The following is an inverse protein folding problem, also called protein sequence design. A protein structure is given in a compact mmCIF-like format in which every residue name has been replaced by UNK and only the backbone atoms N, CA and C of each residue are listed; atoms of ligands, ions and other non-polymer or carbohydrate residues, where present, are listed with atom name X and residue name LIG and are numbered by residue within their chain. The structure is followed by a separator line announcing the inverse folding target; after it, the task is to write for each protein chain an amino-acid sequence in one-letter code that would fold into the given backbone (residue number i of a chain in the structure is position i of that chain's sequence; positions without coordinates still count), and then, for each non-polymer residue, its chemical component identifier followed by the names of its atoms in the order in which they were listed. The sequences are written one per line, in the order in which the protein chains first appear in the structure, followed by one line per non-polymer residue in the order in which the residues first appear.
data_IF_968288392032
#
_entry.id   IF_968288392032
#
_cell.length_a   1.000
_cell.length_b   1.000
_cell.length_c   1.000
_cell.angle_alpha   90.00
_cell.angle_beta   90.00
_cell.angle_gamma   90.00
#
_symmetry.space_group_name_H-M   'P 1'
#
loop_
_entity.id
_entity.type
_entity.pdbx_description
1 polymer ?
#
# COMPACT_ATOMS: atom_id res chain seq x y z
N UNK A 1 17.18 -0.01 -28.66
CA UNK A 1 15.92 -0.25 -28.44
C UNK A 1 15.51 -1.73 -27.22
N UNK A 2 16.10 -3.21 -27.56
CA UNK A 2 16.63 -3.91 -26.50
C UNK A 2 17.19 -3.59 -25.19
N UNK A 3 17.96 -2.50 -24.96
CA UNK A 3 18.78 -2.73 -24.04
C UNK A 3 18.25 -1.93 -23.31
N UNK A 4 17.37 -0.80 -23.43
CA UNK A 4 16.79 0.23 -22.46
C UNK A 4 15.86 -0.38 -22.09
N UNK A 5 15.05 -1.25 -22.29
CA UNK A 5 14.38 -2.41 -21.61
C UNK A 5 14.67 -3.58 -20.67
N UNK A 6 15.84 -3.78 -21.32
CA UNK A 6 17.04 -5.05 -20.47
C UNK A 6 17.05 -3.96 -19.27
N UNK A 7 17.71 -2.90 -19.47
CA UNK A 7 18.24 -1.67 -18.44
C UNK A 7 16.70 -2.14 -16.72
N UNK A 8 15.70 -1.72 -17.83
CA UNK A 8 14.23 -0.78 -16.60
C UNK A 8 13.77 -2.32 -16.08
N UNK A 9 14.09 -3.61 -16.83
CA UNK A 9 13.74 -4.25 -16.14
C UNK A 9 14.35 -4.96 -14.54
N UNK A 10 15.84 -4.60 -14.24
CA UNK A 10 16.29 -4.64 -13.43
C UNK A 10 15.87 -3.43 -12.04
N UNK A 11 15.89 -4.14 -10.81
CA UNK A 11 15.81 -3.29 -9.78
C UNK A 11 16.60 -2.21 -9.61
N UNK A 12 16.13 -0.93 -8.91
CA UNK A 12 16.69 0.13 -8.62
C UNK A 12 18.64 0.17 -7.86
N UNK A 13 18.31 -1.21 -7.35
CA UNK A 13 19.61 -1.40 -6.40
C UNK A 13 20.66 -1.81 -7.23
N UNK A 14 19.71 -2.50 -8.69
CA UNK A 14 21.05 -3.05 -9.16
C UNK A 14 21.54 -2.15 -10.50
N UNK A 15 20.61 -1.35 -10.47
CA UNK A 15 21.37 -0.49 -12.01
C UNK A 15 22.27 0.78 -10.85
N UNK A 16 21.53 0.95 -9.58
CA UNK A 16 22.65 1.89 -8.84
C UNK A 16 24.14 1.03 -8.40
N UNK A 17 24.04 0.07 -8.28
CA UNK A 17 25.24 -0.84 -7.97
C UNK A 17 26.54 -0.22 -9.76
N UNK A 18 25.72 -0.79 -10.77
CA UNK A 18 26.41 -0.41 -12.06
C UNK A 18 26.45 1.15 -12.60
N UNK A 19 25.80 2.17 -12.52
CA UNK A 19 25.96 3.32 -12.84
C UNK A 19 26.73 4.22 -11.61
N UNK A 20 26.04 3.91 -10.27
CA UNK A 20 27.21 4.29 -9.12
C UNK A 20 28.37 3.90 -9.25
N UNK A 21 28.48 2.81 -8.98
CA UNK A 21 29.80 2.03 -9.50
C UNK A 21 31.03 2.61 -10.21
N UNK A 22 30.56 3.04 -11.77
CA UNK A 22 31.29 3.54 -13.12
C UNK A 22 30.92 5.45 -12.46
N UNK A 23 30.24 6.14 -12.22
CA UNK A 23 30.57 7.16 -12.08
C UNK A 23 31.81 7.28 -10.77
N UNK A 24 31.30 6.17 -9.93
CA UNK A 24 32.45 6.23 -8.31
C UNK A 24 33.75 5.84 -9.13
N UNK A 25 34.17 5.43 -9.79
CA UNK A 25 35.17 4.68 -10.47
C UNK A 25 35.90 5.81 -11.14
N UNK A 26 35.19 6.83 -11.89
CA UNK A 26 35.39 8.05 -12.48
C UNK A 26 35.82 8.72 -11.91
N UNK A 27 35.03 9.27 -10.47
CA UNK A 27 35.35 10.61 -9.67
C UNK A 27 36.15 9.87 -8.90
N UNK A 28 36.91 8.55 -8.31
CA UNK A 28 38.33 8.57 -7.66
C UNK A 28 39.44 8.70 -8.72
N UNK A 29 39.20 8.64 -9.88
CA UNK A 29 40.51 8.80 -10.74
C UNK A 29 40.96 9.85 -10.92
N UNK A 30 40.16 10.69 -11.06
CA UNK A 30 40.09 12.46 -11.21
C UNK A 30 40.52 13.22 -10.37
N UNK A 31 40.06 12.66 -8.60
CA UNK A 31 40.17 12.76 -7.82
C UNK A 31 41.87 12.65 -7.19
N UNK A 32 42.06 11.14 -7.81
CA UNK A 32 43.13 11.05 -7.64
C UNK A 32 44.18 11.52 -7.91
N UNK A 33 43.49 11.82 -9.48
CA UNK A 33 44.60 12.80 -10.15
C UNK A 33 45.52 13.95 -9.70
N UNK A 34 44.37 15.05 -8.84
CA UNK A 34 44.55 16.45 -8.79
C UNK A 34 45.33 15.91 -7.67
N UNK A 35 44.74 14.88 -6.59
CA UNK A 35 45.33 15.02 -5.22
C UNK A 35 47.18 14.50 -5.92
N UNK A 36 47.14 13.47 -6.58
CA UNK A 36 48.35 13.08 -6.41
C UNK A 36 49.39 14.85 -7.21
N UNK A 37 48.96 15.41 -7.86
CA UNK A 37 49.39 16.71 -8.49
C UNK A 37 49.56 17.58 -7.14
N UNK A 38 48.86 17.44 -6.55
CA UNK A 38 49.02 18.53 -5.62
C UNK A 38 49.90 18.17 -4.24
N UNK A 39 50.07 17.05 -3.96
CA UNK A 39 51.08 16.35 -3.28
C UNK A 39 52.39 16.26 -3.76
N UNK A 40 52.62 15.92 -4.92
CA UNK A 40 53.64 15.95 -6.19
C UNK A 40 54.71 17.56 -6.11
N UNK A 41 54.09 18.44 -6.24
CA UNK A 41 53.87 19.67 -5.96
C UNK A 41 54.61 20.22 -4.87
N UNK A 42 53.67 20.07 -3.69
CA UNK A 42 53.96 20.29 -2.39
C UNK A 42 55.28 20.03 -1.99
N UNK A 43 55.60 18.37 -1.99
CA UNK A 43 56.59 18.13 -2.14
C UNK A 43 58.18 18.78 -2.32
N UNK A 44 57.44 19.15 -3.99
CA UNK A 44 58.86 19.32 -4.36
C UNK A 44 59.30 20.67 -4.08
N UNK A 45 58.05 21.39 -3.77
CA UNK A 45 58.49 22.86 -3.52
C UNK A 45 58.88 22.92 -1.59
N UNK A 46 58.89 21.88 -1.32
CA UNK A 46 58.97 22.14 0.66
C UNK A 46 60.39 21.76 0.37
N UNK A 47 60.73 20.93 -0.36
CA UNK A 47 61.84 19.69 -0.35
C UNK A 47 63.07 20.96 -1.29
N UNK A 48 62.26 22.33 -1.82
CA UNK A 48 63.78 22.59 -2.51
C UNK A 48 63.32 24.22 -1.92
N UNK A 49 62.38 24.32 -0.75
CA UNK A 49 63.30 25.51 0.02
C UNK A 49 63.87 25.18 1.26
N UNK A 50 63.46 24.09 1.69
CA UNK A 50 64.49 23.35 3.02
C UNK A 50 66.24 23.54 2.43
N UNK A 51 66.10 23.20 0.66
CA UNK A 51 68.09 23.18 0.05
C UNK A 51 68.53 24.83 0.04
N UNK A 52 67.13 25.61 -0.17
CA UNK A 52 67.17 27.39 -0.69
C UNK A 52 68.03 27.85 0.61
N UNK A 53 67.17 27.44 1.61
CA UNK A 53 67.72 27.75 3.14
C UNK A 53 69.17 27.61 4.09
N UNK A 54 69.15 26.51 2.98
CA UNK A 54 70.95 26.35 3.68
C UNK A 54 71.53 27.08 2.49
N UNK A 55 71.40 26.80 1.64
CA UNK A 55 72.56 28.00 0.39
C UNK A 55 72.28 29.38 0.69
N UNK A 56 71.14 29.81 1.47
CA UNK A 56 71.38 30.84 1.46
C UNK A 56 72.25 31.33 2.94
N UNK A 57 72.08 30.23 3.93
CA UNK A 57 72.57 30.60 5.05
C UNK A 57 74.17 30.55 4.64
N UNK A 58 74.64 29.61 3.81
CA UNK A 58 76.35 29.43 3.19
C UNK A 58 77.07 29.77 2.46
N UNK A 59 76.26 30.09 1.41
CA UNK A 59 77.01 30.78 0.18
C UNK A 59 76.50 31.61 0.02
N UNK A 60 75.19 32.75 0.20
CA UNK A 60 75.19 34.14 0.41
C UNK A 60 76.21 35.05 1.29
N UNK A 61 76.40 34.77 2.00
CA UNK A 61 77.51 35.36 2.81
C UNK A 61 78.82 35.80 2.25
N UNK A 62 79.27 34.74 1.25
CA UNK A 62 80.48 34.36 0.42
C UNK A 62 80.50 35.31 -1.08
N UNK A 63 79.03 35.86 -1.23
CA UNK A 63 79.62 36.35 -2.36
C UNK A 63 79.09 38.15 -2.07
N UNK A 64 80.23 38.75 -3.04
CA UNK A 64 80.73 40.01 -2.78
C UNK A 64 79.08 40.77 -3.32
N UNK A 65 79.24 42.57 -3.44
CA UNK A 65 78.87 43.54 -3.89
C UNK A 65 78.31 42.96 -5.12
N UNK A 66 77.18 42.38 -5.52
CA UNK A 66 77.18 41.82 -6.99
C UNK A 66 76.30 43.02 -8.50
N UNK A 67 76.01 43.94 -7.52
CA UNK A 67 75.61 45.40 -8.74
C UNK A 67 76.79 46.10 -9.02
N UNK A 68 78.68 45.84 -8.38
CA UNK A 68 79.24 46.33 -8.77
C UNK A 68 80.74 45.89 -9.50
N UNK A 69 80.63 44.44 -9.32
CA UNK A 69 81.62 43.43 -10.00
C UNK A 69 81.12 42.81 -11.00
N UNK A 70 81.88 42.85 -12.43
CA UNK A 70 81.51 42.33 -13.72
C UNK A 70 81.99 40.62 -13.51
N UNK A 71 82.72 40.27 -12.85
CA UNK A 71 82.83 38.67 -12.86
C UNK A 71 83.55 38.74 -11.21
N UNK A 72 83.36 37.15 -10.61
CA UNK A 72 83.44 36.61 -9.09
C UNK A 72 85.21 37.33 -9.13
N UNK A 73 85.80 37.80 -8.13
CA UNK A 73 87.09 37.62 -7.75
C UNK A 73 87.17 36.34 -7.56
N UNK A 74 89.03 36.08 -7.24
CA UNK A 74 89.16 34.90 -7.61
C UNK A 74 89.16 34.67 -5.82
N UNK A 75 89.32 35.29 -4.58
CA UNK A 75 89.05 35.03 -3.89
C UNK A 75 87.13 34.16 -3.38
N UNK A 76 86.50 35.29 -3.58
CA UNK A 76 85.68 34.16 -3.75
C UNK A 76 84.96 32.95 -4.39
N UNK A 77 85.89 32.89 -5.41
CA UNK A 77 85.08 32.04 -6.51
C UNK A 77 86.01 31.13 -5.87
N UNK A 78 87.09 30.57 -5.00
CA UNK A 78 88.20 29.66 -4.47
C UNK A 78 86.79 29.67 -3.14
N UNK A 79 86.40 30.03 -2.47
CA UNK A 79 85.82 30.30 -1.11
C UNK A 79 84.43 29.62 -1.24
N UNK A 80 83.99 29.70 -2.70
CA UNK A 80 82.45 28.68 -3.30
C UNK A 80 83.34 27.41 -3.33
N UNK A 81 84.28 27.14 -3.86
CA UNK A 81 84.90 26.14 -4.55
C UNK A 81 84.88 25.16 -3.27
N UNK A 82 85.83 25.44 -2.00
CA UNK A 82 86.08 24.75 -1.18
C UNK A 82 84.74 24.87 -0.77
N UNK A 83 83.57 25.60 0.10
CA UNK A 83 82.63 25.46 0.51
C UNK A 83 81.62 24.21 -0.44
N UNK A 84 81.22 24.67 -1.49
CA UNK A 84 80.98 23.77 -2.43
C UNK A 84 81.75 22.57 -2.40
N UNK A 85 82.33 22.44 -2.73
CA UNK A 85 83.71 21.13 -2.71
C UNK A 85 83.46 20.08 -1.51
N UNK A 86 83.20 20.62 0.11
CA UNK A 86 83.26 19.96 1.02
C UNK A 86 81.88 20.07 1.66
N UNK A 87 81.81 19.06 2.89
CA UNK A 87 80.88 19.08 3.73
C UNK A 87 79.37 18.18 2.41
N UNK A 88 78.54 18.32 3.37
CA UNK A 88 76.56 17.60 3.09
C UNK A 88 76.42 18.41 2.07
N UNK A 89 76.48 19.50 1.44
CA UNK A 89 75.85 19.68 0.29
C UNK A 89 76.46 19.34 -0.72
N UNK A 90 78.14 19.36 -0.76
CA UNK A 90 78.79 18.82 -2.35
C UNK A 90 78.82 17.43 -2.89
N UNK A 91 78.36 16.67 -1.61
CA UNK A 91 77.90 15.19 -2.01
C UNK A 91 76.80 14.79 -3.06
N UNK A 92 75.86 15.88 -2.34
CA UNK A 92 74.50 15.88 -3.40
C UNK A 92 74.41 17.10 -4.39
N UNK A 93 75.15 17.67 -4.54
CA UNK A 93 75.24 18.54 -5.09
C UNK A 93 76.34 18.37 -6.57
N UNK A 94 75.29 17.96 -8.27
CA UNK A 94 75.84 17.85 -9.45
C UNK A 94 75.97 19.17 -9.93
N UNK A 95 75.75 19.99 -9.76
CA UNK A 95 75.86 21.48 -10.57
C UNK A 95 75.70 23.05 -9.95
N UNK A 96 76.55 23.83 -10.00
CA UNK A 96 75.94 24.77 -10.02
C UNK A 96 76.52 26.12 -10.23
N UNK A 97 75.69 26.92 -10.63
CA UNK A 97 75.64 27.96 -11.46
C UNK A 97 75.57 29.55 -10.90
N UNK A 98 75.89 30.33 -10.89
CA UNK A 98 75.81 31.80 -10.23
C UNK A 98 75.43 32.95 -11.61
N UNK A 99 73.78 33.33 -11.60
CA UNK A 99 72.98 33.95 -12.84
C UNK A 99 73.72 35.78 -12.63
N UNK A 100 73.87 36.48 -13.58
CA UNK A 100 73.54 38.19 -13.73
C UNK A 100 72.17 38.03 -14.22
N UNK A 101 71.40 39.04 -13.82
CA UNK A 101 70.42 39.32 -14.40
C UNK A 101 70.12 39.56 -16.51
N UNK A 102 71.32 39.78 -17.14
CA UNK A 102 71.77 39.52 -18.34
C UNK A 102 72.11 37.95 -19.05
N UNK A 103 71.59 37.13 -18.50
CA UNK A 103 71.97 35.77 -18.52
C UNK A 103 73.48 35.23 -18.84
N UNK A 104 74.21 35.98 -17.97
CA UNK A 104 75.79 35.85 -17.92
C UNK A 104 75.95 34.66 -16.81
N UNK A 105 77.02 33.47 -16.89
CA UNK A 105 77.02 33.00 -15.51
C UNK A 105 78.40 33.81 -14.85
N UNK A 106 78.41 33.85 -13.95
CA UNK A 106 79.15 34.59 -13.19
C UNK A 106 80.28 33.82 -12.31
N UNK A 107 79.73 32.31 -11.99
CA UNK A 107 80.57 31.42 -11.69
C UNK A 107 80.01 29.71 -11.69
N UNK A 108 80.45 28.71 -11.91
CA UNK A 108 80.05 27.82 -11.76
C UNK A 108 81.01 26.74 -11.38
N UNK A 109 80.80 25.73 -11.30
CA UNK A 109 81.72 24.50 -10.71
C UNK A 109 82.32 23.55 -12.30
N UNK A 110 81.44 23.91 -13.21
CA UNK A 110 81.96 23.81 -14.76
C UNK A 110 83.13 24.65 -15.22
N UNK A 111 83.82 24.98 -15.13
CA UNK A 111 84.62 26.25 -15.33
C UNK A 111 85.02 26.71 -16.48
N UNK A 112 84.30 25.97 -17.66
CA UNK A 112 84.20 25.93 -19.25
C UNK A 112 82.85 26.82 -19.40
N UNK A 113 81.90 26.78 -18.75
CA UNK A 113 80.70 27.73 -18.76
C UNK A 113 80.28 29.33 -17.84
N UNK A 114 81.67 29.00 -17.26
CA UNK A 114 81.89 30.94 -16.85
C UNK A 114 82.14 31.65 -17.85
N UNK A 115 81.19 32.77 -17.65
CA UNK A 115 81.38 34.07 -18.78
C UNK A 115 81.04 33.87 -20.04
N UNK A 116 79.92 32.78 -20.08
CA UNK A 116 79.03 32.70 -21.38
C UNK A 116 77.91 33.18 -20.71
N UNK A 117 77.04 33.81 -21.71
CA UNK A 117 75.79 34.10 -22.05
C UNK A 117 74.79 32.98 -22.52
N UNK A 118 73.56 33.01 -21.99
CA UNK A 118 72.48 32.39 -22.07
C UNK A 118 71.39 32.62 -22.04
N UNK A 119 70.60 32.49 -22.78
CA UNK A 119 68.78 32.94 -22.95
C UNK A 119 68.04 32.76 -21.48
N UNK A 120 67.47 33.89 -21.02
CA UNK A 120 66.83 33.94 -19.82
C UNK A 120 65.76 32.99 -20.10
N UNK A 121 65.55 31.97 -19.63
CA UNK A 121 64.55 30.95 -19.43
C UNK A 121 63.37 31.54 -18.51
N UNK A 122 61.83 31.06 -18.39
CA UNK A 122 60.78 31.10 -17.70
C UNK A 122 61.10 31.00 -16.50
N UNK A 123 61.90 29.88 -16.19
CA UNK A 123 62.33 29.59 -14.68
C UNK A 123 63.56 30.53 -13.90
N UNK A 124 64.35 31.15 -14.66
CA UNK A 124 65.54 32.00 -14.25
C UNK A 124 64.73 33.40 -14.18
N UNK A 125 64.37 33.85 -15.07
CA UNK A 125 63.06 34.73 -14.97
C UNK A 125 62.11 35.24 -13.66
N UNK A 126 61.81 34.10 -13.80
CA UNK A 126 60.58 33.60 -11.79
C UNK A 126 61.84 33.94 -10.80
N UNK A 127 63.03 33.54 -11.14
CA UNK A 127 64.01 33.70 -9.96
C UNK A 127 64.15 35.07 -9.81
N UNK A 128 64.67 35.85 -11.35
CA UNK A 128 64.87 37.30 -10.93
C UNK A 128 63.70 37.93 -10.29
N UNK A 129 62.33 37.51 -10.97
CA UNK A 129 60.79 37.96 -10.13
C UNK A 129 61.42 37.97 -8.19
N UNK A 130 62.19 37.13 -8.16
CA UNK A 130 62.36 37.34 -6.54
C UNK A 130 61.83 35.73 -5.94
N UNK A 131 61.27 35.03 -7.10
CA UNK A 131 61.04 34.07 -6.39
C UNK A 131 61.50 32.58 -6.59
N UNK A 132 61.74 31.67 -5.49
CA UNK A 132 62.27 30.49 -5.34
C UNK A 132 61.67 29.27 -6.31
N UNK A 133 62.50 29.14 -7.45
CA UNK A 133 61.69 28.14 -8.55
C UNK A 133 62.16 26.49 -7.96
N UNK A 134 61.92 25.40 -7.99
CA UNK A 134 61.99 24.37 -7.57
C UNK A 134 61.45 23.13 -8.73
N UNK A 135 61.87 22.37 -9.23
CA UNK A 135 61.71 21.40 -10.11
C UNK A 135 62.62 20.18 -9.87
N UNK A 136 61.78 18.83 -9.83
CA UNK A 136 61.92 17.97 -10.25
C UNK A 136 61.64 16.96 -11.83
N UNK A 137 63.16 17.24 -12.34
CA UNK A 137 62.94 16.76 -13.93
C UNK A 137 64.47 16.56 -14.69
N UNK A 138 64.24 15.48 -15.87
CA UNK A 138 65.12 15.52 -16.42
C UNK A 138 65.86 16.78 -17.13
N UNK A 139 67.45 17.19 -16.59
CA UNK A 139 67.77 18.09 -17.25
C UNK A 139 67.60 18.77 -18.95
N UNK A 140 67.07 20.00 -18.97
CA UNK A 140 66.68 19.89 -20.55
C UNK A 140 66.97 21.18 -21.06
N UNK A 141 67.74 22.50 -20.24
CA UNK A 141 68.14 23.48 -20.70
C UNK A 141 69.51 23.68 -21.58
N UNK A 142 69.84 24.42 -22.46
CA UNK A 142 71.22 24.48 -23.54
C UNK A 142 72.03 24.23 -22.47
N UNK A 143 72.33 25.38 -21.32
CA UNK A 143 73.51 25.06 -20.63
C UNK A 143 73.83 24.11 -19.67
N UNK A 144 72.59 23.17 -19.84
CA UNK A 144 72.95 21.78 -18.70
C UNK A 144 73.09 20.37 -19.32
N UNK A 145 74.32 20.74 -20.35
CA UNK A 145 74.55 19.59 -21.06
C UNK A 145 74.79 18.05 -20.22
N UNK A 146 75.69 18.74 -19.29
CA UNK A 146 76.36 17.70 -18.47
C UNK A 146 75.70 16.92 -17.69
N UNK A 147 74.67 17.55 -16.84
CA UNK A 147 73.15 17.55 -15.87
C UNK A 147 72.11 16.24 -17.15
N UNK A 148 71.97 16.98 -18.37
CA UNK A 148 71.12 16.01 -19.34
C UNK A 148 72.05 14.63 -19.78
N UNK A 149 73.34 14.72 -19.46
CA UNK A 149 74.09 13.42 -19.69
C UNK A 149 74.07 12.04 -18.96
N UNK A 150 73.31 12.81 -17.58
CA UNK A 150 73.05 11.52 -16.12
C UNK A 150 71.86 10.92 -16.72
N UNK A 151 70.98 11.23 -17.32
CA UNK A 151 69.76 10.73 -17.99
C UNK A 151 69.02 10.54 -17.06
N UNK A 152 68.71 11.15 -15.60
CA UNK A 152 67.68 10.66 -14.78
C UNK A 152 67.26 11.96 -14.11
N UNK A 153 66.14 12.43 -13.81
CA UNK A 153 65.80 13.55 -13.06
C UNK A 153 66.52 13.82 -11.62
N UNK A 154 66.50 15.23 -11.92
CA UNK A 154 67.46 16.03 -11.10
C UNK A 154 66.59 16.84 -10.14
N UNK A 155 67.00 17.22 -9.26
CA UNK A 155 66.08 18.42 -8.34
C UNK A 155 66.99 19.90 -8.73
N UNK A 156 66.12 20.69 -9.57
CA UNK A 156 66.60 22.44 -10.26
C UNK A 156 66.28 23.38 -9.56
N UNK A 157 66.77 23.81 -8.97
CA UNK A 157 67.05 24.78 -7.76
C UNK A 157 67.47 26.23 -8.22
N UNK A 158 66.24 26.94 -8.52
CA UNK A 158 66.50 28.99 -8.81
C UNK A 158 66.65 29.93 -7.75
N UNK A 159 67.35 30.03 -6.82
CA UNK A 159 67.45 30.77 -5.70
C UNK A 159 67.41 31.72 -5.68
N UNK A 160 67.03 32.78 -5.52
CA UNK A 160 67.32 34.12 -5.86
C UNK A 160 68.04 34.70 -4.90
N UNK A 161 68.91 35.63 -4.97
CA UNK A 161 70.22 36.42 -3.77
C UNK A 161 69.58 37.94 -3.70
N UNK A 162 68.89 38.12 -2.95
CA UNK A 162 68.05 39.23 -2.79
C UNK A 162 68.77 40.25 -2.08
N UNK A 163 69.15 41.46 -2.51
CA UNK A 163 69.63 42.62 -1.73
C UNK A 163 68.80 42.66 -0.54
N UNK A 164 69.72 43.05 0.77
CA UNK A 164 68.98 43.12 2.37
C UNK A 164 68.28 44.24 2.61
N UNK A 165 68.01 45.53 1.68
CA UNK A 165 67.43 46.42 1.53
C UNK A 165 66.40 46.87 0.82
N UNK A 166 66.62 46.13 -0.38
CA UNK A 166 65.67 46.82 -1.69
C UNK A 166 64.96 45.34 -1.83
N UNK A 167 65.39 44.18 -1.68
CA UNK A 167 64.37 43.14 -1.91
C UNK A 167 64.46 42.48 -3.21
N UNK A 168 65.36 43.52 -4.41
CA UNK A 168 66.13 43.36 -5.56
C UNK A 168 66.84 41.91 -5.74
N UNK A 169 66.37 41.38 -6.22
CA UNK A 169 67.26 39.83 -6.77
C UNK A 169 68.52 40.49 -7.55
N UNK A 170 69.51 40.73 -6.91
CA UNK A 170 70.49 40.83 -7.78
C UNK A 170 71.21 40.03 -8.37
N UNK A 171 71.31 38.60 -7.94
CA UNK A 171 71.20 37.20 -9.06
C UNK A 171 70.74 36.25 -8.54
N UNK A 172 71.04 35.04 -9.07
CA UNK A 172 70.07 33.56 -9.03
C UNK A 172 70.97 32.74 -9.10
N UNK A 173 71.06 32.03 -8.39
CA UNK A 173 72.05 30.56 -7.42
C UNK A 173 71.23 29.54 -8.44
N UNK A 174 71.65 28.57 -9.28
CA UNK A 174 70.51 27.95 -10.08
C UNK A 174 71.79 26.90 -9.65
N UNK A 175 71.31 25.77 -9.40
CA UNK A 175 72.05 24.14 -8.58
C UNK A 175 71.05 23.27 -8.68
N UNK A 176 72.05 21.81 -9.55
CA UNK A 176 71.33 20.80 -9.54
C UNK A 176 71.73 19.79 -8.63
N UNK A 177 70.70 19.12 -7.77
CA UNK A 177 70.99 18.17 -6.71
C UNK A 177 70.54 16.58 -7.12
N UNK A 178 71.28 15.70 -6.42
CA UNK A 178 70.66 14.39 -6.46
C UNK A 178 69.72 14.17 -5.44
N UNK A 179 68.57 14.06 -5.89
CA UNK A 179 67.10 14.19 -5.13
C UNK A 179 67.17 12.82 -4.35
N UNK A 180 68.38 12.22 -3.26
CA UNK A 180 67.87 11.13 -2.76
C UNK A 180 67.36 11.22 -1.59
N UNK A 181 66.29 9.55 -1.92
CA UNK A 181 64.81 9.62 -0.81
C UNK A 181 63.62 10.73 -1.69
N UNK A 182 64.33 11.84 -3.03
CA UNK A 182 63.03 12.17 -2.70
C UNK A 182 62.04 11.15 -3.69
N UNK A 183 62.49 10.41 -4.63
CA UNK A 183 61.86 9.91 -5.56
C UNK A 183 61.07 8.49 -4.82
N UNK A 184 61.50 7.92 -3.63
CA UNK A 184 60.98 6.84 -2.98
C UNK A 184 59.63 8.02 -1.74
N UNK A 185 59.90 9.07 -1.75
CA UNK A 185 59.15 10.06 -1.04
C UNK A 185 57.64 10.05 -1.65
N UNK A 186 58.45 10.63 -3.01
CA UNK A 186 56.78 10.87 -4.32
C UNK A 186 56.43 9.61 -4.38
N UNK A 187 57.04 8.59 -4.64
CA UNK A 187 56.30 7.03 -4.76
C UNK A 187 55.86 6.81 -3.78
N UNK A 188 55.96 7.15 -2.48
CA UNK A 188 55.35 6.56 -0.72
C UNK A 188 53.70 8.13 -1.14
N UNK A 189 54.41 8.89 -1.59
CA UNK A 189 52.88 10.13 -1.41
C UNK A 189 51.84 9.76 -2.36
N UNK A 190 52.65 9.12 -3.34
CA UNK A 190 51.68 8.60 -4.70
C UNK A 190 50.77 8.04 -4.49
N UNK A 191 51.36 6.03 -3.58
CA UNK A 191 50.85 4.79 -3.16
C UNK A 191 49.56 5.82 -2.13
N UNK A 192 50.00 6.30 -1.55
CA UNK A 192 49.28 6.27 0.20
C UNK A 192 48.24 7.43 -0.34
N UNK A 193 48.34 8.25 -1.58
CA UNK A 193 47.15 8.94 -1.90
C UNK A 193 45.82 8.44 -2.89
N UNK A 194 46.83 7.78 -3.55
CA UNK A 194 45.91 6.61 -4.18
C UNK A 194 44.67 5.41 -3.19
N UNK A 195 45.55 5.05 -2.46
CA UNK A 195 44.92 4.03 -1.41
C UNK A 195 43.95 5.03 0.01
N UNK A 196 44.14 5.96 0.02
CA UNK A 196 43.12 7.21 0.44
C UNK A 196 41.89 7.27 0.00
N UNK A 197 42.25 7.94 -0.99
CA UNK A 197 40.97 7.99 -2.57
C UNK A 197 40.41 7.18 -2.89
N UNK A 198 41.02 5.76 -2.82
CA UNK A 198 40.49 4.63 -2.99
C UNK A 198 39.78 4.10 -1.79
N UNK A 199 40.28 3.91 -0.92
CA UNK A 199 39.49 3.59 0.59
C UNK A 199 38.23 4.32 0.82
N UNK A 200 38.50 5.78 0.86
CA UNK A 200 37.65 6.68 0.85
C UNK A 200 36.21 6.91 0.23
N UNK A 201 36.58 6.25 -1.10
CA UNK A 201 36.12 5.91 -2.07
C UNK A 201 34.87 5.16 -2.19
N UNK A 202 35.38 3.67 -1.92
CA UNK A 202 34.88 2.72 -1.49
C UNK A 202 34.03 2.66 -0.50
N UNK A 203 34.52 3.32 1.10
CA UNK A 203 33.68 3.13 2.08
C UNK A 203 32.41 4.11 1.82
N UNK A 204 32.59 5.39 1.31
CA UNK A 204 31.48 5.58 0.32
C UNK A 204 30.19 5.06 -0.71
N UNK A 205 30.30 4.51 -1.03
CA UNK A 205 29.98 3.68 -2.36
C UNK A 205 28.97 2.41 -1.50
N UNK A 206 29.96 1.71 -0.48
CA UNK A 206 29.47 0.55 0.25
C UNK A 206 28.30 1.23 1.14
N UNK A 207 28.27 2.18 1.71
CA UNK A 207 27.31 2.87 2.68
C UNK A 207 26.12 3.18 2.12
N UNK A 208 26.53 3.78 0.49
CA UNK A 208 25.44 4.34 -0.24
C UNK A 208 24.35 3.22 -1.02
N UNK A 209 25.41 2.58 -1.50
CA UNK A 209 24.85 1.00 -1.96
C UNK A 209 24.19 0.10 -0.37
N UNK A 210 24.71 -0.05 0.38
CA UNK A 210 23.54 -0.45 1.27
C UNK A 210 22.26 0.32 1.56
N UNK A 211 22.35 1.12 1.24
CA UNK A 211 21.23 2.32 2.26
C UNK A 211 20.31 2.03 0.63
N UNK A 212 20.45 1.81 -0.60
CA UNK A 212 19.99 2.33 -1.79
C UNK A 212 19.36 0.46 -1.86
N UNK A 213 20.26 -0.16 -1.43
CA UNK A 213 19.84 -1.83 -1.79
C UNK A 213 18.44 -1.78 -0.47
N UNK A 214 18.40 -1.68 0.73
CA UNK A 214 16.99 -1.26 2.01
C UNK A 214 16.05 -0.98 1.75
N UNK A 215 16.50 0.06 0.89
CA UNK A 215 15.47 1.12 0.14
C UNK A 215 14.99 0.45 -0.91
N UNK A 216 15.21 -0.16 -1.79
CA UNK A 216 15.20 -0.77 -2.95
C UNK A 216 13.61 -1.94 -2.20
N UNK A 217 14.64 -2.64 -1.25
CA UNK A 217 13.92 -3.93 -0.73
C UNK A 217 12.34 -3.67 -0.05
N UNK A 218 12.25 -2.62 0.61
CA UNK A 218 11.48 -2.09 2.00
C UNK A 218 11.00 -1.34 0.45
N UNK A 219 10.39 -0.95 -0.48
CA UNK A 219 10.12 -0.25 -1.86
C UNK A 219 8.58 -1.72 -2.21
N UNK A 220 10.20 -2.74 -2.76
CA UNK A 220 9.30 -3.59 -3.23
C UNK A 220 8.48 -4.29 -2.08
N UNK A 221 8.40 -4.66 -0.88
CA UNK A 221 7.60 -5.09 0.20
C UNK A 221 6.59 -4.63 0.36
N UNK A 222 6.70 -3.26 0.67
CA UNK A 222 5.56 -2.45 0.28
C UNK A 222 4.12 -2.07 -0.61
N UNK A 223 5.06 -2.35 -1.54
CA UNK A 223 4.53 -2.62 -3.20
C UNK A 223 3.54 -3.71 -3.46
N UNK A 224 4.08 -5.18 -2.91
CA UNK A 224 3.32 -6.06 -2.81
C UNK A 224 2.21 -6.17 -1.65
N UNK A 225 2.67 -5.80 -0.60
CA UNK A 225 1.60 -5.43 0.82
C UNK A 225 0.78 -4.49 0.37
N UNK A 226 0.87 -4.05 -0.26
CA UNK A 226 -0.47 -2.71 -0.81
C UNK A 226 -1.03 -3.08 -2.18
N UNK A 227 -0.52 -4.20 -3.21
CA UNK A 227 -1.13 -4.66 -3.80
C UNK A 227 -2.07 -5.70 -3.43
N UNK A 228 -1.88 -6.45 -2.42
CA UNK A 228 -2.51 -7.38 -1.49
C UNK A 228 -4.01 -7.02 -0.74
N UNK A 229 -3.55 -6.04 -0.09
CA UNK A 229 -4.69 -5.27 0.38
C UNK A 229 -5.77 -4.16 -0.52
N UNK A 230 -5.35 -3.97 -1.56
CA UNK A 230 -5.76 -3.68 -2.78
C UNK A 230 -7.11 -4.52 -3.56
N UNK A 231 -6.42 -5.84 -3.46
CA UNK A 231 -7.16 -7.06 -3.91
C UNK A 231 -8.11 -7.35 -2.88
N UNK A 232 -7.71 -7.37 -1.85
CA UNK A 232 -8.37 -7.75 -0.62
C UNK A 232 -9.79 -6.91 -0.51
N UNK A 233 -9.69 -5.44 -0.41
CA UNK A 233 -10.69 -4.63 -0.49
C UNK A 233 -11.62 -4.51 -1.85
N UNK A 234 -11.05 -4.83 -3.18
CA UNK A 234 -11.99 -5.37 -4.12
C UNK A 234 -12.78 -6.55 -4.24
N UNK A 235 -12.03 -7.27 -3.33
CA UNK A 235 -12.82 -8.23 -2.58
C UNK A 235 -14.68 -8.22 -2.21
N UNK A 236 -13.84 -7.25 -0.61
CA UNK A 236 -15.34 -6.76 -0.11
C UNK A 236 -16.07 -6.36 -0.47
N UNK A 237 -15.71 -5.60 -1.53
CA UNK A 237 -16.45 -4.35 -2.06
C UNK A 237 -17.63 -5.48 -3.00
N UNK A 238 -17.27 -6.60 -3.53
CA UNK A 238 -17.72 -7.18 -4.74
C UNK A 238 -19.10 -7.97 -3.75
N UNK A 239 -18.25 -8.59 -2.75
CA UNK A 239 -19.16 -9.10 -1.75
C UNK A 239 -19.97 -8.41 -1.37
N UNK A 240 -19.87 -7.08 -0.49
CA UNK A 240 -20.94 -6.19 -0.41
C UNK A 240 -21.55 -5.59 -1.30
N UNK A 241 -21.59 -5.49 -2.72
CA UNK A 241 -22.60 -5.13 -3.56
C UNK A 241 -22.95 -6.66 -3.93
N UNK A 242 -23.06 -7.76 -3.63
CA UNK A 242 -23.55 -9.29 -3.50
C UNK A 242 -25.06 -9.22 -2.86
N UNK A 243 -24.05 -8.47 -1.60
CA UNK A 243 -25.00 -8.75 -0.38
C UNK A 243 -26.40 -7.83 -0.49
N UNK A 244 -25.93 -6.57 -1.17
CA UNK A 244 -27.03 -5.07 -1.32
C UNK A 244 -28.15 -5.39 -2.48
N UNK A 245 -27.64 -6.66 -3.66
CA UNK A 245 -28.24 -7.09 -4.34
C UNK A 245 -29.00 -7.94 -4.08
N UNK A 246 -28.71 -8.79 -3.22
CA UNK A 246 -30.04 -10.11 -2.37
C UNK A 246 -30.87 -9.28 -1.47
N UNK A 247 -30.15 -7.97 -0.97
CA UNK A 247 -31.27 -7.64 -0.72
C UNK A 247 -32.41 -6.72 -1.05
N UNK A 248 -31.46 -6.27 -2.32
CA UNK A 248 -33.26 -5.60 -2.86
C UNK A 248 -33.64 -6.46 -3.56
N UNK A 249 -33.77 -7.61 -3.97
CA UNK A 249 -34.12 -8.54 -4.61
C UNK A 249 -34.98 -9.04 -3.36
N UNK A 250 -34.75 -9.20 -2.30
CA UNK A 250 -35.23 -9.87 -1.04
C UNK A 250 -36.30 -8.64 -0.76
N UNK A 251 -36.25 -7.55 -1.33
CA UNK A 251 -37.22 -6.45 -0.44
C UNK A 251 -38.44 -6.08 -1.25
N UNK A 252 -37.93 -6.53 -3.13
CA UNK A 252 -38.88 -6.50 -4.28
C UNK A 252 -39.55 -7.22 -4.24
N UNK A 253 -39.54 -8.71 -3.83
CA UNK A 253 -40.40 -9.58 -3.50
C UNK A 253 -41.18 -9.77 -2.12
N UNK A 254 -40.60 -9.31 -1.20
CA UNK A 254 -41.71 -8.96 -0.32
C UNK A 254 -42.19 -7.55 -0.52
N UNK A 255 -42.32 -7.09 -1.11
CA UNK A 255 -43.12 -6.07 -1.94
C UNK A 255 -44.34 -6.55 -2.17
N UNK A 256 -44.17 -7.42 -3.60
CA UNK A 256 -44.31 -8.00 -4.76
C UNK A 256 -45.86 -8.78 -3.90
N UNK A 257 -45.53 -9.73 -3.20
CA UNK A 257 -46.05 -10.42 -1.72
C UNK A 257 -47.39 -9.76 -1.74
N UNK A 258 -46.63 -8.82 -0.80
CA UNK A 258 -47.62 -7.98 -0.33
C UNK A 258 -48.73 -7.12 -1.10
N UNK A 259 -48.65 -6.49 -2.62
CA UNK A 259 -49.32 -6.19 -3.10
C UNK A 259 -50.39 -7.22 -4.04
N UNK A 260 -49.84 -8.49 -3.67
CA UNK A 260 -50.90 -9.39 -3.93
C UNK A 260 -51.69 -9.94 -2.91
N UNK A 261 -51.42 -9.78 -2.18
CA UNK A 261 -51.83 -10.00 -0.98
C UNK A 261 -53.24 -8.86 -0.75
N UNK A 262 -53.10 -7.55 -0.92
CA UNK A 262 -54.44 -6.55 -0.98
C UNK A 262 -54.82 -6.51 -2.05
N UNK A 263 -54.14 -7.11 -3.48
CA UNK A 263 -55.45 -7.08 -4.21
C UNK A 263 -56.33 -8.38 -4.32
N UNK A 264 -55.49 -9.55 -3.28
CA UNK A 264 -56.90 -10.21 -2.94
C UNK A 264 -57.74 -9.82 -1.71
N UNK A 265 -57.29 -9.16 -1.02
CA UNK A 265 -58.37 -8.24 0.35
C UNK A 265 -59.56 -7.64 -0.78
N UNK A 266 -59.25 -6.82 -1.54
CA UNK A 266 -59.58 -5.69 -2.53
C UNK A 266 -60.78 -6.56 -3.69
N UNK A 267 -60.51 -8.16 -4.01
CA UNK A 267 -61.37 -8.72 -4.91
C UNK A 267 -62.10 -9.45 -3.56
N UNK A 268 -62.05 -10.12 -2.74
CA UNK A 268 -62.94 -10.70 -1.58
C UNK A 268 -63.93 -9.20 -0.89
N UNK A 269 -63.29 -8.22 -0.72
CA UNK A 269 -64.50 -7.38 -0.33
C UNK A 269 -65.56 -7.10 -1.77
N UNK A 270 -64.84 -7.00 -2.77
CA UNK A 270 -65.90 -6.20 -3.77
C UNK A 270 -66.57 -7.66 -4.44
N UNK A 271 -66.23 -8.94 -4.19
CA UNK A 271 -66.99 -9.65 -4.82
C UNK A 271 -68.23 -10.61 -3.71
N UNK A 272 -68.23 -10.25 -2.71
CA UNK A 272 -69.06 -10.63 -1.65
C UNK A 272 -70.06 -9.34 -1.36
N UNK A 273 -69.22 -8.85 -0.13
CA UNK A 273 -69.61 -7.58 0.45
C UNK A 273 -70.27 -6.52 -0.51
N UNK A 274 -69.73 -6.08 -1.34
CA UNK A 274 -70.00 -5.03 -2.10
C UNK A 274 -71.30 -5.22 -2.76
N UNK A 275 -71.17 -6.76 -3.50
CA UNK A 275 -72.18 -6.40 -4.16
C UNK A 275 -73.42 -7.00 -3.31
N UNK A 276 -73.55 -7.65 -2.41
CA UNK A 276 -74.37 -7.51 -1.16
C UNK A 276 -74.93 -6.53 -0.43
N UNK A 277 -74.60 -5.65 -0.75
CA UNK A 277 -74.81 -3.80 -0.49
C UNK A 277 -75.38 -3.45 -1.64
N UNK A 278 -74.90 -3.35 -2.58
CA UNK A 278 -74.95 -2.81 -3.97
C UNK A 278 -76.45 -3.54 -4.62
N UNK A 279 -76.83 -4.64 -4.62
CA UNK A 279 -78.21 -5.28 -4.37
C UNK A 279 -79.00 -5.26 -3.41
N UNK A 280 -79.06 -5.20 -2.43
CA UNK A 280 -79.56 -3.84 -1.38
C UNK A 280 -80.02 -2.58 -1.73
N UNK A 281 -79.20 -1.80 -2.19
CA UNK A 281 -79.31 -0.29 -2.34
C UNK A 281 -80.37 -0.29 -3.59
N UNK A 282 -80.11 -1.06 -4.90
CA UNK A 282 -81.07 -1.15 -5.41
C UNK A 282 -82.52 -2.19 -5.57
N UNK A 283 -82.17 -2.40 -4.57
CA UNK A 283 -84.05 -3.06 -4.15
C UNK A 283 -84.69 -2.04 -3.19
N UNK A 284 -83.82 -1.25 -2.48
CA UNK A 284 -84.65 -0.09 -1.46
C UNK A 284 -85.35 0.95 -2.33
N UNK A 285 -84.77 1.20 -3.96
CA UNK A 285 -85.09 1.96 -4.81
C UNK A 285 -86.15 1.65 -5.78
N UNK A 286 -86.83 0.29 -5.03
CA UNK A 286 -87.76 -0.35 -6.27
C UNK A 286 -89.37 -0.07 -5.80
N UNK A 287 -90.01 0.23 -6.68
CA UNK A 287 -91.35 1.21 -6.92
C UNK A 287 -92.43 -0.01 -6.08
N UNK A 288 -92.02 -0.90 -5.49
CA UNK A 288 -92.71 -2.21 -4.33
C UNK A 288 -92.61 -1.78 -3.08
N UNK A 289 -91.49 -0.58 -2.89
CA UNK A 289 -91.28 0.08 -1.37
C UNK A 289 -91.78 1.11 -1.64
N UNK A 290 -92.17 1.95 -2.76
CA UNK A 290 -92.18 3.23 -2.84
C UNK A 290 -93.81 3.32 -3.29
N UNK A 291 -94.36 2.82 -4.31
CA UNK A 291 -95.86 2.44 -4.28
C UNK A 291 -96.74 2.18 -3.12
N UNK A 292 -97.41 2.93 -2.76
CA UNK A 292 -98.71 3.09 -1.73
C UNK A 292 -99.46 2.12 -2.19
N UNK A 293 -100.20 2.02 -3.06
CA UNK A 293 -101.11 0.20 -3.84
C UNK A 293 -100.41 -0.98 -3.47
N UNK A 294 -98.94 -0.81 -3.06
CA UNK A 294 -98.52 -2.28 -3.16
C UNK A 294 -98.97 -2.87 -1.68
N UNK A 295 -99.39 -4.31 -1.74
CA UNK A 295 -99.67 -5.00 -0.90
C UNK A 295 -98.87 -5.61 0.04
N UNK A 296 -99.35 -5.39 1.70
CA UNK A 296 -98.28 -5.10 2.76
C UNK A 296 -97.56 -6.37 2.65
N UNK A 297 -97.78 -7.87 2.32
CA UNK A 297 -97.11 -8.88 1.95
C UNK A 297 -95.93 -8.77 1.39
N UNK A 298 -96.23 -8.03 -0.17
CA UNK A 298 -95.13 -8.13 -1.01
C UNK A 298 -94.13 -7.11 -0.33
N UNK A 299 -94.56 -5.72 0.14
CA UNK A 299 -93.47 -5.15 0.88
C UNK A 299 -92.11 -5.53 1.70
N UNK A 300 -93.17 -6.66 2.92
CA UNK A 300 -92.83 -7.30 4.12
C UNK A 300 -91.26 -8.16 3.14
N UNK A 301 -92.13 -8.85 2.40
CA UNK A 301 -90.87 -9.21 1.74
C UNK A 301 -89.52 -8.88 1.06
N UNK A 302 -89.86 -8.31 0.14
CA UNK A 302 -88.81 -6.90 -0.38
C UNK A 302 -88.07 -6.48 1.13
N UNK A 303 -88.77 -5.84 2.06
CA UNK A 303 -87.66 -5.62 3.17
C UNK A 303 -86.80 -6.69 4.34
N UNK A 304 -87.18 -7.86 4.14
CA UNK A 304 -86.87 -9.04 4.61
C UNK A 304 -85.77 -9.83 3.78
N UNK A 305 -85.57 -9.55 2.47
CA UNK A 305 -84.95 -9.78 1.32
C UNK A 305 -83.37 -8.54 1.52
N UNK A 306 -83.50 -7.80 1.50
CA UNK A 306 -82.43 -6.60 1.92
C UNK A 306 -82.45 -6.55 3.34
N UNK A 307 -82.83 -6.89 4.45
CA UNK A 307 -82.23 -6.98 5.55
C UNK A 307 -81.34 -8.09 5.65
N UNK A 308 -82.04 -9.47 4.65
CA UNK A 308 -80.75 -10.65 4.78
C UNK A 308 -79.56 -10.57 3.86
N UNK A 309 -79.81 -9.65 2.77
CA UNK A 309 -78.60 -9.25 1.88
C UNK A 309 -77.22 -8.65 2.70
N UNK A 310 -77.99 -7.72 3.47
CA UNK A 310 -77.20 -6.60 4.24
C UNK A 310 -76.43 -7.50 5.80
N UNK A 311 -77.44 -8.38 6.47
CA UNK A 311 -76.68 -9.52 6.95
C UNK A 311 -75.35 -10.10 6.44
N UNK A 312 -75.72 -10.83 5.46
CA UNK A 312 -74.49 -11.66 4.78
C UNK A 312 -73.50 -11.00 4.34
N UNK A 313 -73.99 -9.43 4.07
CA UNK A 313 -72.74 -8.53 3.77
C UNK A 313 -71.88 -8.26 5.17
N UNK A 314 -72.51 -7.81 5.91
CA UNK A 314 -71.76 -7.68 7.48
C UNK A 314 -71.32 -9.04 7.83
N UNK A 315 -71.56 -10.21 7.83
CA UNK A 315 -70.87 -11.48 8.16
C UNK A 315 -69.99 -11.69 7.52
N UNK A 316 -69.71 -11.66 6.04
CA UNK A 316 -68.87 -11.40 5.31
C UNK A 316 -67.36 -10.39 5.56
N UNK A 317 -68.03 -9.51 5.74
CA UNK A 317 -66.96 -8.46 5.79
C UNK A 317 -66.27 -8.75 7.70
N UNK A 318 -67.30 -9.36 8.56
CA UNK A 318 -66.74 -9.99 9.42
C UNK A 318 -65.75 -10.93 9.82
N UNK A 319 -65.74 -12.26 8.56
CA UNK A 319 -65.59 -13.34 8.31
C UNK A 319 -63.86 -12.90 7.82
N UNK A 320 -63.84 -11.89 6.75
CA UNK A 320 -62.64 -11.16 5.97
C UNK A 320 -61.89 -10.93 7.11
N UNK A 321 -62.33 -9.98 8.10
CA UNK A 321 -61.65 -9.10 9.00
C UNK A 321 -61.41 -10.08 10.09
N UNK A 322 -61.62 -11.25 10.37
CA UNK A 322 -61.45 -12.36 11.77
C UNK A 322 -60.41 -12.95 11.08
N UNK A 323 -60.52 -13.08 9.22
CA UNK A 323 -59.27 -13.80 8.53
C UNK A 323 -57.94 -12.58 8.47
N UNK A 324 -58.27 -11.48 8.83
CA UNK A 324 -57.08 -10.73 8.56
C UNK A 324 -56.39 -9.91 10.03
N UNK A 325 -57.21 -9.64 11.29
CA UNK A 325 -57.20 -9.88 12.57
C UNK A 325 -57.08 -10.76 13.39
N UNK A 326 -55.78 -11.36 13.62
CA UNK A 326 -55.91 -12.37 14.66
C UNK A 326 -56.46 -11.77 16.10
N UNK A 327 -57.00 -12.24 16.96
CA UNK A 327 -57.07 -11.83 18.57
C UNK A 327 -55.65 -11.23 18.89
N UNK A 328 -55.67 -10.94 20.31
CA UNK A 328 -54.47 -10.99 21.20
C UNK A 328 -53.56 -11.73 21.21
N UNK A 329 -52.63 -12.10 20.03
CA UNK A 329 -52.00 -13.87 20.00
C UNK A 329 -50.58 -12.87 20.51
N UNK A 330 -50.46 -11.85 20.51
CA UNK A 330 -48.75 -10.76 20.65
C UNK A 330 -48.56 -11.59 22.26
N UNK A 331 -49.76 -11.88 23.20
CA UNK A 331 -49.51 -11.61 24.38
C UNK A 331 -49.77 -12.99 24.78
N UNK A 332 -50.52 -14.22 24.41
CA UNK A 332 -50.82 -15.37 24.63
C UNK A 332 -49.79 -16.48 24.85
N UNK A 333 -50.08 -16.91 25.70
CA UNK A 333 -48.81 -18.29 25.31
C UNK A 333 -49.13 -19.73 24.52
N UNK A 334 -48.55 -20.12 24.44
CA UNK A 334 -48.26 -21.54 22.84
C UNK A 334 -49.67 -22.18 23.21
N UNK A 335 -49.83 -22.71 24.81
CA UNK A 335 -51.39 -23.30 25.27
C UNK A 335 -52.35 -22.43 25.02
N UNK A 336 -52.63 -21.66 25.12
CA UNK A 336 -53.77 -20.34 25.29
C UNK A 336 -53.89 -20.30 23.20
N UNK A 337 -53.27 -20.06 22.91
CA UNK A 337 -53.35 -20.38 21.07
C UNK A 337 -53.46 -21.25 20.63
N UNK A 338 -53.06 -22.80 21.24
CA UNK A 338 -53.37 -23.78 20.94
C UNK A 338 -54.78 -24.23 21.01
N UNK A 339 -55.62 -24.08 22.45
CA UNK A 339 -56.46 -23.88 23.04
C UNK A 339 -57.83 -23.07 22.25
N UNK A 340 -57.27 -21.97 22.04
CA UNK A 340 -58.44 -20.95 21.37
C UNK A 340 -58.31 -21.26 19.67
N UNK A 341 -57.75 -21.81 19.00
CA UNK A 341 -57.75 -22.05 17.92
C UNK A 341 -58.99 -23.46 17.77
N UNK A 342 -58.75 -24.37 18.92
CA UNK A 342 -59.61 -25.57 18.69
C UNK A 342 -61.39 -25.22 18.93
N UNK A 343 -60.82 -24.60 20.07
CA UNK A 343 -62.06 -24.19 20.93
C UNK A 343 -62.79 -23.50 19.91
N UNK A 344 -62.25 -22.63 18.87
CA UNK A 344 -62.85 -21.57 17.85
C UNK A 344 -63.44 -22.80 16.48
N UNK A 345 -62.71 -23.85 15.97
CA UNK A 345 -62.85 -24.61 14.93
C UNK A 345 -64.10 -25.54 15.48
N UNK A 346 -64.26 -25.71 17.14
CA UNK A 346 -65.06 -26.69 17.59
C UNK A 346 -66.06 -26.61 17.54
N UNK A 347 -66.55 -24.85 18.18
CA UNK A 347 -67.72 -24.16 18.04
C UNK A 347 -68.22 -24.10 16.67
N UNK A 348 -67.51 -24.15 15.45
CA UNK A 348 -67.75 -23.69 14.42
C UNK A 348 -68.40 -25.50 13.42
N UNK A 349 -68.04 -26.19 13.59
CA UNK A 349 -67.83 -27.66 13.10
C UNK A 349 -68.75 -28.35 13.62
N UNK A 350 -69.16 -28.08 14.75
CA UNK A 350 -69.40 -29.27 15.93
C UNK A 350 -68.54 -30.54 15.50
N UNK A 351 -67.47 -30.97 15.73
CA UNK A 351 -66.68 -31.79 15.88
C UNK A 351 -65.85 -31.62 17.21
N UNK A 352 -65.45 -33.03 17.38
CA UNK A 352 -64.61 -32.90 18.40
C UNK A 352 -62.98 -33.53 18.08
N UNK A 353 -62.04 -32.21 18.72
CA UNK A 353 -60.77 -32.32 18.34
C UNK A 353 -59.56 -32.58 19.75
N UNK A 354 -58.75 -34.04 19.54
CA UNK A 354 -58.11 -33.91 20.63
C UNK A 354 -56.96 -33.43 20.68
N UNK A 355 -56.15 -32.93 21.94
CA UNK A 355 -55.27 -32.06 22.10
C UNK A 355 -54.36 -32.48 23.17
N UNK A 356 -53.30 -32.47 22.48
CA UNK A 356 -52.03 -32.85 23.79
C UNK A 356 -51.32 -31.45 23.65
N UNK A 357 -51.04 -31.22 25.07
CA UNK A 357 -49.60 -29.51 24.96
C UNK A 357 -49.01 -30.18 25.87
N UNK A 358 -47.98 -30.06 25.86
CA UNK A 358 -46.70 -30.10 26.97
C UNK A 358 -46.58 -28.82 28.02
N UNK A 359 -46.08 -29.00 29.11
CA UNK A 359 -45.95 -27.31 30.06
C UNK A 359 -45.48 -26.79 29.95
N UNK A 360 -44.30 -27.05 28.15
CA UNK A 360 -42.96 -26.09 28.48
C UNK A 360 -43.85 -25.03 27.54
N UNK A 361 -43.82 -23.78 28.17
CA UNK A 361 -44.52 -22.33 27.39
C UNK A 361 -42.84 -21.60 26.90
N UNK A 362 -42.65 -21.89 25.79
CA UNK A 362 -41.18 -20.54 25.38
C UNK A 362 -41.95 -19.80 24.73
N UNK A 363 -40.86 -18.40 25.25
CA UNK A 363 -41.38 -17.38 24.77
C UNK A 363 -41.02 -16.71 23.12
N UNK A 364 -41.97 -17.21 22.01
CA UNK A 364 -42.15 -16.42 21.17
C UNK A 364 -42.35 -15.82 20.15
N UNK A 365 -42.13 -15.17 19.39
CA UNK A 365 -41.91 -13.94 19.14
C UNK A 365 -43.43 -13.97 18.12
N UNK A 366 -43.79 -12.68 17.83
CA UNK A 366 -45.16 -12.39 17.92
C UNK A 366 -45.74 -13.17 16.40
N UNK A 367 -44.82 -12.86 15.03
CA UNK A 367 -44.77 -13.61 14.41
C UNK A 367 -44.96 -15.02 13.82
N UNK A 368 -44.32 -15.84 14.81
CA UNK A 368 -44.19 -17.35 15.03
C UNK A 368 -45.43 -17.72 15.28
N UNK A 369 -46.25 -16.65 16.37
CA UNK A 369 -47.07 -17.19 17.65
C UNK A 369 -48.54 -16.98 16.73
N UNK A 370 -48.27 -16.43 15.34
CA UNK A 370 -49.35 -15.87 14.70
C UNK A 370 -49.47 -16.84 13.72
N UNK A 371 -47.95 -17.14 13.06
CA UNK A 371 -47.63 -18.58 12.08
C UNK A 371 -48.51 -20.10 12.46
N UNK A 372 -48.55 -20.13 13.70
CA UNK A 372 -48.78 -21.44 14.42
C UNK A 372 -50.35 -21.04 14.60
N UNK A 373 -50.88 -20.42 15.14
CA UNK A 373 -52.41 -20.24 14.80
C UNK A 373 -52.90 -20.04 13.36
N UNK A 374 -52.60 -19.91 12.36
CA UNK A 374 -52.95 -20.24 11.32
C UNK A 374 -53.01 -21.39 10.72
N UNK A 375 -51.48 -22.07 11.22
CA UNK A 375 -51.13 -23.49 11.19
C UNK A 375 -52.04 -24.40 11.19
N UNK A 376 -52.50 -24.23 12.62
CA UNK A 376 -53.49 -24.98 13.24
C UNK A 376 -54.95 -25.17 12.54
N UNK A 377 -55.39 -23.73 12.48
CA UNK A 377 -56.58 -23.03 11.89
C UNK A 377 -56.83 -23.60 10.31
N UNK A 378 -56.06 -23.43 9.46
CA UNK A 378 -55.88 -23.80 8.27
C UNK A 378 -55.96 -25.39 7.81
N UNK A 379 -55.26 -26.34 8.64
CA UNK A 379 -55.00 -27.69 8.77
C UNK A 379 -56.24 -28.12 9.79
N UNK A 380 -56.69 -27.72 10.54
CA UNK A 380 -58.14 -28.48 10.92
C UNK A 380 -59.23 -28.08 9.91
N UNK A 381 -59.62 -27.01 9.58
CA UNK A 381 -60.00 -26.98 8.40
C UNK A 381 -59.55 -27.58 7.01
N UNK A 382 -59.04 -27.90 6.74
CA UNK A 382 -58.44 -29.01 5.85
C UNK A 382 -59.04 -30.17 6.21
N UNK A 383 -58.90 -30.66 7.27
CA UNK A 383 -59.28 -31.96 7.85
C UNK A 383 -60.76 -31.67 8.16
N UNK A 384 -61.26 -31.18 8.43
CA UNK A 384 -62.59 -31.49 8.69
C UNK A 384 -63.12 -30.87 7.14
N UNK A 385 -62.71 -29.71 5.96
CA UNK A 385 -63.37 -29.89 4.60
C UNK A 385 -63.42 -31.49 3.87
N UNK A 386 -61.99 -31.93 4.36
CA UNK A 386 -61.43 -32.67 3.21
C UNK A 386 -61.25 -33.69 3.77
N UNK A 387 -60.82 -34.01 5.05
CA UNK A 387 -60.88 -35.41 5.78
C UNK A 387 -62.60 -36.15 6.72
N UNK A 388 -63.42 -35.58 6.29
CA UNK A 388 -64.44 -35.30 7.12
C UNK A 388 -64.59 -34.99 8.33
N UNK A 389 -63.67 -34.24 9.31
CA UNK A 389 -63.80 -34.22 10.32
C UNK A 389 -63.46 -35.56 11.38
N UNK A 390 -63.14 -36.54 10.92
CA UNK A 390 -63.30 -37.48 11.34
C UNK A 390 -61.60 -37.94 12.53
N UNK A 391 -61.97 -37.69 14.00
CA UNK A 391 -61.04 -38.18 14.74
C UNK A 391 -59.53 -37.35 14.46
N UNK A 392 -60.14 -35.38 14.85
CA UNK A 392 -59.07 -34.94 14.84
C UNK A 392 -58.29 -34.81 15.82
N UNK A 393 -57.20 -34.38 15.81
CA UNK A 393 -56.14 -33.93 16.61
C UNK A 393 -54.98 -33.23 16.48
N UNK A 394 -55.16 -32.24 17.66
CA UNK A 394 -53.44 -31.41 17.39
C UNK A 394 -52.95 -31.98 18.67
N UNK A 395 -51.04 -31.75 18.37
CA UNK A 395 -50.59 -32.00 19.52
C UNK A 395 -49.44 -30.84 19.54
N UNK A 396 -49.10 -30.36 20.49
CA UNK A 396 -48.46 -29.16 20.43
C UNK A 396 -47.10 -29.47 21.55
N UNK A 397 -45.53 -29.62 21.07
CA UNK A 397 -44.76 -30.17 21.85
C UNK A 397 -43.37 -29.12 21.41
N UNK A 398 -43.27 -28.96 22.66
CA UNK A 398 -42.18 -27.81 22.92
C UNK A 398 -40.79 -28.30 24.10
N UNK A 399 -39.69 -27.90 23.29
CA UNK A 399 -38.44 -28.79 24.31
C UNK A 399 -37.46 -27.98 23.62
N UNK A 400 -36.66 -27.53 24.80
CA UNK A 400 -35.24 -26.82 24.40
C UNK A 400 -35.65 -25.43 23.24
N UNK A 401 -36.62 -25.25 23.68
CA UNK A 401 -36.85 -23.81 22.79
C UNK A 401 -37.63 -23.90 21.19
N UNK A 402 -37.19 -25.17 20.97
CA UNK A 402 -37.81 -25.73 20.15
C UNK A 402 -39.08 -25.98 19.98
N UNK A 403 -40.44 -25.89 18.91
CA UNK A 403 -41.62 -25.69 19.03
C UNK A 403 -42.13 -26.68 17.90
N UNK A 404 -42.73 -27.50 17.89
CA UNK A 404 -43.59 -29.11 16.76
C UNK A 404 -44.98 -29.27 16.85
N UNK A 405 -45.36 -29.08 16.29
CA UNK A 405 -46.75 -28.82 16.03
C UNK A 405 -47.31 -29.95 14.95
N UNK A 406 -48.53 -30.70 15.21
CA UNK A 406 -48.78 -31.69 14.46
C UNK A 406 -50.16 -31.61 14.44
N UNK A 407 -50.87 -31.68 13.30
CA UNK A 407 -52.19 -31.61 13.17
C UNK A 407 -52.64 -33.21 12.53
N UNK A 408 -53.56 -33.70 12.91
CA UNK A 408 -53.86 -34.66 12.02
C UNK A 408 -55.50 -35.22 12.60
N UNK A 409 -55.49 -36.17 11.20
CA UNK A 409 -57.55 -36.98 10.99
C UNK A 409 -56.97 -37.87 10.71
N UNK A 410 -58.15 -38.64 10.65
CA UNK A 410 -58.53 -40.23 10.27
C UNK A 410 -59.66 -40.37 8.71
N UNK A 411 -58.96 -39.20 8.16
CA UNK A 411 -60.07 -39.13 6.55
C UNK A 411 -59.32 -40.59 5.70
N UNK A 412 -59.80 -40.48 4.52
CA UNK A 412 -59.46 -40.91 3.55
C UNK A 412 -58.00 -40.89 2.99
N UNK A 413 -57.66 -40.26 3.41
CA UNK A 413 -56.19 -38.93 2.90
C UNK A 413 -56.55 -38.33 1.53
N UNK A 414 -55.66 -38.30 0.84
CA UNK A 414 -55.14 -37.89 -0.28
C UNK A 414 -54.12 -38.05 -0.84
N UNK A 415 -53.59 -37.95 -2.29
CA UNK A 415 -52.75 -38.62 -3.11
C UNK A 415 -51.94 -37.12 -3.32
N UNK A 416 -50.69 -37.05 -2.76
CA UNK A 416 -49.88 -35.35 -2.65
C UNK A 416 -49.55 -35.40 -4.39
N UNK A 417 -49.55 -36.39 -5.43
CA UNK A 417 -49.23 -35.85 -6.71
C UNK A 417 -50.42 -35.59 -7.85
N UNK A 418 -51.64 -35.60 -7.02
CA UNK A 418 -52.90 -34.79 -8.14
C UNK A 418 -53.17 -33.42 -7.24
N UNK A 419 -52.69 -33.07 -6.34
CA UNK A 419 -53.09 -31.50 -5.42
C UNK A 419 -52.76 -30.98 -6.42
N UNK A 420 -53.61 -29.96 -7.62
CA UNK A 420 -53.47 -28.87 -7.79
C UNK A 420 -52.97 -27.68 -7.21
N UNK A 421 -52.13 -27.01 -7.72
CA UNK A 421 -51.31 -25.88 -7.09
C UNK A 421 -52.22 -24.73 -6.48
N UNK A 422 -53.65 -24.62 -6.70
CA UNK A 422 -54.76 -23.73 -6.34
C UNK A 422 -55.17 -23.82 -4.91
N UNK A 423 -54.68 -24.63 -3.92
CA UNK A 423 -54.98 -24.63 -2.43
C UNK A 423 -53.88 -23.73 -2.15
N UNK A 424 -54.31 -22.41 -2.29
CA UNK A 424 -54.03 -21.42 -1.70
C UNK A 424 -53.24 -21.31 -0.49
N UNK A 425 -53.93 -21.72 0.83
CA UNK A 425 -53.99 -22.27 2.11
C UNK A 425 -52.54 -22.93 1.82
N UNK A 426 -52.36 -24.16 2.22
CA UNK A 426 -50.62 -24.82 2.84
C UNK A 426 -49.87 -24.07 1.87
N UNK A 427 -49.55 -24.04 0.41
CA UNK A 427 -48.66 -23.46 -0.26
C UNK A 427 -48.63 -22.08 0.41
N UNK A 428 -49.33 -21.28 1.01
CA UNK A 428 -48.58 -20.42 1.35
C UNK A 428 -48.44 -20.37 2.71
N UNK A 429 -48.80 -20.89 3.91
CA UNK A 429 -48.69 -21.79 5.21
C UNK A 429 -47.10 -21.92 5.17
N UNK A 430 -46.45 -23.08 4.20
CA UNK A 430 -45.51 -23.58 3.98
C UNK A 430 -44.53 -22.69 3.69
N UNK A 431 -44.65 -21.69 2.40
CA UNK A 431 -43.83 -20.34 2.65
C UNK A 431 -43.17 -19.71 3.79
N UNK A 432 -44.46 -19.00 4.44
CA UNK A 432 -44.53 -18.47 5.54
C UNK A 432 -43.50 -19.26 6.75
N UNK A 433 -43.90 -20.71 7.09
CA UNK A 433 -43.26 -21.45 7.96
C UNK A 433 -41.81 -21.61 7.38
N UNK A 434 -41.14 -21.50 6.06
CA UNK A 434 -40.02 -21.46 5.91
C UNK A 434 -38.99 -20.13 5.79
N UNK A 435 -39.92 -19.29 5.44
CA UNK A 435 -39.70 -17.84 5.73
C UNK A 435 -39.16 -17.46 7.06
N UNK A 436 -39.96 -17.91 8.53
CA UNK A 436 -39.72 -17.81 9.82
C UNK A 436 -38.19 -18.69 10.01
N UNK A 437 -37.72 -19.61 9.36
CA UNK A 437 -36.81 -20.30 9.73
C UNK A 437 -37.30 -22.14 10.35
N UNK A 438 -38.34 -22.04 10.13
CA UNK A 438 -39.40 -23.56 10.40
C UNK A 438 -38.98 -24.26 9.24
N UNK A 439 -39.83 -25.57 9.61
CA UNK A 439 -39.67 -26.89 8.31
C UNK A 439 -41.39 -27.23 8.35
N UNK A 440 -41.51 -27.50 7.51
CA UNK A 440 -43.34 -28.20 7.03
C UNK A 440 -43.05 -29.27 6.73
N UNK A 441 -43.96 -30.18 7.05
CA UNK A 441 -44.36 -31.60 6.38
C UNK A 441 -45.31 -32.17 6.45
N UNK A 442 -45.84 -33.03 5.38
CA UNK A 442 -47.16 -33.25 5.16
C UNK A 442 -46.93 -34.88 5.08
N UNK A 443 -47.81 -35.77 5.88
CA UNK A 443 -48.07 -37.28 5.42
C UNK A 443 -49.11 -37.45 5.34
N UNK A 444 -49.86 -38.50 4.56
CA UNK A 444 -50.98 -38.26 3.86
C UNK A 444 -50.85 -40.23 3.43
N UNK A 445 -52.04 -40.72 3.75
CA UNK A 445 -52.64 -42.12 2.97
C UNK A 445 -53.75 -42.34 3.19
N UNK A 446 -54.26 -43.85 3.17
CA UNK A 446 -55.31 -45.01 3.62
C UNK A 446 -55.60 -44.67 4.48
N UNK A 447 -54.93 -43.85 5.80
CA UNK A 447 -55.18 -44.22 7.50
C UNK A 447 -55.94 -42.38 7.70
N UNK A 448 -55.12 -41.25 7.01
CA UNK A 448 -55.63 -40.51 7.05
C UNK A 448 -54.66 -39.36 6.68
N UNK A 449 -54.68 -37.57 7.46
CA UNK A 449 -53.22 -36.66 6.58
C UNK A 449 -52.86 -36.55 8.33
N UNK A 450 -51.73 -36.20 8.01
CA UNK A 450 -50.72 -35.41 9.40
C UNK A 450 -50.42 -34.52 8.81
N UNK A 451 -50.33 -33.05 9.58
CA UNK A 451 -49.71 -31.91 8.89
C UNK A 451 -48.68 -31.35 9.91
N UNK A 452 -47.38 -31.23 9.68
CA UNK A 452 -46.68 -30.99 11.06
C UNK A 452 -45.43 -29.82 10.73
N UNK A 453 -45.63 -28.92 11.56
CA UNK A 453 -45.04 -27.42 11.68
C UNK A 453 -43.61 -27.69 12.67
N UNK A 454 -42.42 -27.47 12.61
CA UNK A 454 -41.17 -27.63 13.60
C UNK A 454 -40.46 -26.69 13.45
N UNK A 455 -40.11 -25.49 14.22
CA UNK A 455 -39.04 -24.77 14.47
C UNK A 455 -38.21 -24.72 15.27
N UNK A 456 -36.97 -24.12 15.16
CA UNK A 456 -35.61 -24.59 16.04
C UNK A 456 -35.35 -22.93 16.25
N UNK A 457 -34.88 -22.80 17.45
CA UNK A 457 -34.35 -21.44 17.77
C UNK A 457 -32.89 -21.57 16.68
N UNK A 458 -32.55 -20.92 15.98
CA UNK A 458 -31.15 -20.59 15.37
C UNK A 458 -30.50 -20.45 16.72
N UNK A 459 -29.39 -21.29 16.58
CA UNK A 459 -28.28 -21.14 17.81
C UNK A 459 -27.73 -19.80 16.80
N UNK A 460 -27.55 -18.32 17.88
CA UNK A 460 -26.62 -17.36 17.48
C UNK A 460 -25.46 -17.97 17.71
N UNK A 461 -24.90 -18.54 16.19
CA UNK A 461 -22.98 -18.44 16.83
C UNK A 461 -22.74 -16.62 17.81
N UNK A 462 -22.06 -17.02 19.17
CA UNK A 462 -21.91 -16.04 19.40
C UNK A 462 -19.87 -15.86 18.71
#
# INVERSE_FOLDING_TARGET
MNWLIRWNARSLASQFLIMGGLVSLGAMFVIGLIVTHLIEDAVIHNSGAATALYVDSVVAPLLPDMQKESLLDEASAQALDETLGQGALGRRLVSFKLWRRDGTILYSNEKELVGKAFPVNGKLAQAFAGSLVARYEVASDPESAKERSLGRALMEIYNPVLQPWSGEAVAVLEFYETAEGLEDSLARARLWSWLAVAGLTAIFFLVLSILVFRGSHTIEVQREALKARVDELSALLAENRGLQRRLQLSSQRAAALNETYLRGIGADLHDGPAQHIAYASLRLDSDLLIDAATLPETREKELSWIRSSLAEAMKEIRDICKGLVLPQIEKASITEIVKRVVEAHQQKTNTAVDTTIDEDDPELAPALKICIYRFIQEALNNAYRHGGGVQQAVRAISHGGAVRIEVSDQGEGFDPTQVRPTSLGLVGLKERIDSLGGEFDIRTGEGGTTVIMTFSPMEVEE
#
